data_IF_350419603172
#
_entry.id   IF_350419603172
#
_cell.length_a   1.000
_cell.length_b   1.000
_cell.length_c   1.000
_cell.angle_alpha   90.00
_cell.angle_beta   90.00
_cell.angle_gamma   90.00
#
_symmetry.space_group_name_H-M   'P 1'
#
loop_
_entity.id
_entity.type
_entity.pdbx_description
1 polymer ?
#
# COMPACT_ATOMS: atom_id res chain seq x y z
N UNK A 1 -23.40 18.70 -65.23
CA UNK A 1 -24.11 18.23 -64.12
C UNK A 1 -22.26 17.26 -63.64
N UNK A 2 -21.86 17.92 -62.72
CA UNK A 2 -21.10 16.79 -62.32
C UNK A 2 -21.28 16.04 -61.02
N UNK A 3 -21.35 14.49 -60.95
CA UNK A 3 -21.64 13.82 -60.18
C UNK A 3 -20.37 13.45 -59.10
N UNK A 4 -20.68 14.02 -58.06
CA UNK A 4 -19.75 13.86 -57.01
C UNK A 4 -19.28 12.31 -56.50
N UNK A 5 -18.47 11.34 -56.26
CA UNK A 5 -18.35 10.20 -56.15
C UNK A 5 -17.81 10.51 -54.54
N UNK A 6 -18.40 10.23 -53.68
CA UNK A 6 -17.56 9.97 -52.47
C UNK A 6 -16.96 8.74 -52.24
N UNK A 7 -16.05 9.14 -51.41
CA UNK A 7 -14.97 8.03 -51.22
C UNK A 7 -15.57 7.04 -50.14
N UNK A 8 -16.00 6.11 -50.36
CA UNK A 8 -16.37 5.14 -48.83
C UNK A 8 -15.43 4.52 -48.42
N UNK A 9 -14.84 4.87 -47.51
CA UNK A 9 -13.35 4.89 -46.73
C UNK A 9 -14.06 3.59 -46.16
N UNK A 10 -13.64 2.53 -47.39
CA UNK A 10 -13.39 0.97 -46.80
C UNK A 10 -12.39 0.56 -45.77
N UNK A 11 -13.34 -0.07 -44.48
CA UNK A 11 -12.37 -0.44 -43.35
C UNK A 11 -11.50 -1.81 -43.82
N UNK A 12 -10.38 -1.99 -43.74
CA UNK A 12 -9.95 -2.99 -44.33
C UNK A 12 -10.21 -3.88 -42.47
N UNK A 13 -10.68 -5.21 -43.64
CA UNK A 13 -11.27 -6.43 -42.28
C UNK A 13 -9.61 -6.56 -41.20
N UNK A 14 -8.65 -6.94 -42.22
CA UNK A 14 -7.35 -6.76 -41.22
C UNK A 14 -7.31 -6.33 -39.97
N UNK A 15 -7.75 -4.99 -39.90
CA UNK A 15 -7.42 -3.82 -39.20
C UNK A 15 -8.42 -4.16 -37.43
N UNK A 16 -9.69 -4.86 -37.96
CA UNK A 16 -10.39 -4.91 -37.07
C UNK A 16 -9.95 -6.24 -36.44
N UNK A 17 -9.38 -7.16 -37.08
CA UNK A 17 -8.95 -8.40 -36.60
C UNK A 17 -7.89 -8.15 -35.75
N UNK A 18 -6.50 -7.26 -35.98
CA UNK A 18 -5.67 -7.27 -35.12
C UNK A 18 -6.25 -6.18 -33.88
N UNK A 19 -6.76 -5.56 -33.58
CA UNK A 19 -7.56 -5.11 -32.79
C UNK A 19 -8.22 -5.63 -31.88
N UNK A 20 -9.11 -6.57 -32.61
CA UNK A 20 -9.53 -7.92 -31.68
C UNK A 20 -8.82 -8.94 -30.80
N UNK A 21 -7.68 -9.07 -31.34
CA UNK A 21 -6.64 -9.88 -30.81
C UNK A 21 -5.46 -9.15 -29.98
N UNK A 22 -5.07 -7.61 -29.90
CA UNK A 22 -4.89 -6.80 -29.13
C UNK A 22 -5.59 -6.45 -27.93
N UNK A 23 -6.98 -6.10 -28.31
CA UNK A 23 -8.14 -6.27 -27.25
C UNK A 23 -7.57 -7.57 -25.93
N UNK A 24 -8.25 -8.40 -26.80
CA UNK A 24 -8.02 -10.16 -25.87
C UNK A 24 -7.20 -10.50 -25.01
N UNK A 25 -5.66 -10.02 -25.71
CA UNK A 25 -4.22 -10.83 -24.89
C UNK A 25 -4.30 -9.37 -24.10
N UNK A 26 -4.83 -7.85 -24.39
CA UNK A 26 -4.78 -7.06 -22.96
C UNK A 26 -6.05 -7.16 -21.99
N UNK A 27 -6.82 -7.67 -21.82
CA UNK A 27 -7.89 -8.39 -21.42
C UNK A 27 -7.41 -9.69 -20.43
N UNK A 28 -6.32 -10.89 -21.20
CA UNK A 28 -6.33 -12.09 -20.91
C UNK A 28 -4.97 -11.72 -19.74
N UNK A 29 -3.96 -11.00 -20.04
CA UNK A 29 -3.09 -10.00 -19.04
C UNK A 29 -3.67 -9.31 -17.59
N UNK A 30 -4.60 -8.75 -18.08
CA UNK A 30 -5.27 -7.78 -16.92
C UNK A 30 -6.11 -9.11 -15.96
N UNK A 31 -6.75 -9.60 -16.72
CA UNK A 31 -7.37 -11.18 -15.60
C UNK A 31 -6.17 -11.83 -14.93
N UNK A 32 -5.11 -11.81 -15.94
CA UNK A 32 -4.00 -12.96 -14.88
C UNK A 32 -3.51 -12.52 -13.66
N UNK A 33 -3.07 -10.88 -14.45
CA UNK A 33 -2.75 -10.17 -13.36
C UNK A 33 -3.61 -9.93 -11.77
N UNK A 34 -5.17 -9.41 -12.11
CA UNK A 34 -6.07 -9.79 -11.18
C UNK A 34 -6.30 -11.19 -10.20
N UNK A 35 -6.39 -12.01 -11.20
CA UNK A 35 -6.29 -13.43 -10.20
C UNK A 35 -4.86 -13.70 -9.65
N UNK A 36 -3.31 -13.71 -10.42
CA UNK A 36 -2.13 -13.66 -9.52
C UNK A 36 -2.34 -13.00 -8.04
N UNK A 37 -3.07 -11.15 -8.03
CA UNK A 37 -2.99 -10.68 -7.19
C UNK A 37 -4.25 -10.99 -6.18
N UNK A 38 -5.18 -11.92 -6.05
CA UNK A 38 -5.92 -12.09 -5.27
C UNK A 38 -5.62 -13.45 -4.89
N UNK A 39 -4.45 -14.64 -5.53
CA UNK A 39 -3.70 -15.79 -5.41
C UNK A 39 -2.97 -15.12 -3.96
N UNK A 40 -1.93 -14.18 -3.99
CA UNK A 40 -1.38 -13.72 -3.15
C UNK A 40 -1.64 -13.09 -1.64
N UNK A 41 -3.14 -12.38 -2.17
CA UNK A 41 -4.10 -11.85 -1.04
C UNK A 41 -4.45 -13.11 -0.53
N UNK A 42 -4.90 -14.31 -0.85
CA UNK A 42 -5.41 -15.23 -0.35
C UNK A 42 -4.62 -15.93 0.79
N UNK A 43 -2.95 -15.86 0.08
CA UNK A 43 -1.86 -16.12 0.44
C UNK A 43 -1.55 -15.64 1.88
N UNK A 44 -1.39 -14.39 1.77
CA UNK A 44 -1.10 -13.61 2.95
C UNK A 44 -1.73 -13.36 4.32
N UNK A 45 -3.52 -13.39 3.83
CA UNK A 45 -4.72 -13.63 5.01
C UNK A 45 -4.19 -15.68 5.55
N UNK A 46 -3.91 -16.40 4.98
CA UNK A 46 -3.56 -17.30 5.34
C UNK A 46 -2.15 -17.76 6.62
N UNK A 47 -1.91 -16.69 6.42
CA UNK A 47 -0.24 -16.71 6.98
C UNK A 47 0.70 -17.42 6.04
N UNK A 48 0.48 -17.07 5.09
CA UNK A 48 1.83 -18.13 4.46
C UNK A 48 3.33 -17.00 4.47
N UNK A 49 4.38 -17.66 4.82
CA UNK A 49 5.36 -16.75 5.33
C UNK A 49 5.95 -16.87 4.46
N UNK A 50 6.52 -17.41 3.35
CA UNK A 50 7.35 -17.02 2.16
C UNK A 50 6.65 -16.15 1.00
N UNK A 51 5.32 -16.29 0.69
CA UNK A 51 4.33 -15.09 0.34
C UNK A 51 4.68 -13.84 1.36
N UNK A 52 4.47 -13.57 2.23
CA UNK A 52 4.70 -12.45 3.51
C UNK A 52 6.41 -12.05 3.29
N UNK A 53 7.10 -12.44 3.38
CA UNK A 53 8.50 -12.48 2.96
C UNK A 53 9.10 -12.08 1.77
N UNK A 54 8.85 -12.63 0.80
CA UNK A 54 8.79 -12.60 -0.72
C UNK A 54 8.42 -10.83 -0.81
N UNK A 55 7.07 -10.52 -0.45
CA UNK A 55 6.86 -9.16 -0.46
C UNK A 55 7.17 -8.18 0.10
N UNK A 56 7.62 -8.29 1.76
CA UNK A 56 8.29 -7.36 2.46
C UNK A 56 9.88 -7.32 1.88
N UNK A 57 10.55 -8.28 1.03
CA UNK A 57 11.63 -8.49 0.44
C UNK A 57 11.82 -6.95 -0.91
N UNK A 58 10.47 -7.49 -1.60
CA UNK A 58 10.42 -6.47 -2.60
C UNK A 58 10.09 -5.50 -1.85
N UNK A 59 9.26 -4.77 -1.55
CA UNK A 59 8.99 -3.29 -0.48
C UNK A 59 10.19 -2.88 0.06
N UNK A 60 10.89 -3.58 0.51
CA UNK A 60 12.36 -3.15 0.85
C UNK A 60 12.92 -2.51 -0.31
N UNK A 61 13.03 -3.00 -1.20
CA UNK A 61 14.13 -2.61 -2.52
C UNK A 61 13.66 -1.41 -2.86
N UNK A 62 11.95 -0.97 -3.05
CA UNK A 62 10.96 0.29 -3.59
C UNK A 62 11.57 1.09 -2.52
N UNK A 63 11.16 0.67 -1.08
CA UNK A 63 11.16 1.66 0.34
C UNK A 63 12.49 2.62 0.37
N UNK A 64 13.23 2.77 -0.15
CA UNK A 64 14.69 3.32 -0.23
C UNK A 64 14.72 4.32 -0.63
N UNK A 65 14.27 3.89 -2.31
CA UNK A 65 14.06 5.04 -3.48
C UNK A 65 12.47 5.70 -3.16
N UNK A 66 11.79 5.32 -2.41
CA UNK A 66 10.61 6.29 -2.26
C UNK A 66 10.62 6.46 -0.60
N UNK A 67 11.53 6.49 0.57
CA UNK A 67 11.58 7.35 1.45
C UNK A 67 12.24 8.43 1.13
N UNK A 68 13.16 8.55 0.23
CA UNK A 68 13.82 9.96 -0.18
C UNK A 68 12.77 11.13 -1.17
N UNK A 69 11.35 10.23 -1.57
CA UNK A 69 10.44 11.24 -2.04
C UNK A 69 9.26 11.30 -1.51
N UNK A 70 9.13 10.67 0.08
CA UNK A 70 7.72 10.26 0.62
C UNK A 70 8.38 11.61 1.87
N UNK A 71 9.50 11.37 2.30
CA UNK A 71 9.87 12.56 3.39
C UNK A 71 9.39 13.78 2.66
N UNK A 72 9.20 13.42 1.42
CA UNK A 72 8.66 15.39 0.87
C UNK A 72 7.09 14.82 1.05
N UNK A 73 6.43 14.38 1.17
CA UNK A 73 5.23 13.56 0.55
C UNK A 73 4.66 13.54 1.90
N UNK A 74 5.16 13.28 3.15
CA UNK A 74 5.00 13.07 4.51
C UNK A 74 4.76 14.46 4.87
N UNK A 75 5.06 15.83 4.91
CA UNK A 75 4.81 16.58 4.76
C UNK A 75 3.90 17.56 3.81
N UNK A 76 3.00 17.06 3.46
CA UNK A 76 2.03 17.53 2.39
C UNK A 76 0.91 16.28 2.16
N UNK A 77 0.92 15.72 2.62
CA UNK A 77 0.17 14.21 2.52
C UNK A 77 -0.82 13.95 3.99
N UNK A 78 -2.47 13.80 4.09
CA UNK A 78 -2.83 13.64 4.88
C UNK A 78 -2.72 11.86 5.61
N UNK A 79 -1.98 11.25 4.49
CA UNK A 79 -2.75 9.38 4.21
C UNK A 79 -1.06 8.88 4.40
N UNK A 80 0.12 9.32 4.33
CA UNK A 80 1.46 9.03 4.39
C UNK A 80 1.98 9.84 5.10
N UNK A 81 3.00 8.76 5.89
CA UNK A 81 4.24 9.40 6.99
C UNK A 81 5.44 8.57 7.30
N UNK A 82 6.26 9.39 7.85
CA UNK A 82 7.65 8.27 8.00
C UNK A 82 7.29 7.65 9.77
N UNK A 83 7.39 7.13 9.52
CA UNK A 83 7.87 6.40 11.40
C UNK A 83 9.53 6.11 11.59
N UNK A 84 9.95 6.73 12.15
CA UNK A 84 11.52 6.70 12.90
C UNK A 84 11.01 5.64 14.32
N UNK A 85 12.18 4.47 14.11
CA UNK A 85 11.93 3.79 14.93
C UNK A 85 13.37 3.17 15.56
N UNK A 86 14.10 2.73 16.37
CA UNK A 86 15.02 2.41 17.07
C UNK A 86 15.14 0.60 16.74
N UNK A 87 15.89 -0.28 16.39
CA UNK A 87 16.06 -1.48 16.13
C UNK A 87 16.26 -1.90 17.32
N UNK A 88 15.45 -3.15 17.68
CA UNK A 88 15.17 -3.36 19.41
C UNK A 88 16.26 -4.59 19.32
N UNK A 89 17.45 -4.84 18.44
CA UNK A 89 18.52 -5.70 18.52
C UNK A 89 19.73 -5.25 18.35
N UNK A 90 19.48 -3.88 17.07
CA UNK A 90 20.60 -3.78 16.69
C UNK A 90 21.12 -1.76 17.11
N UNK A 91 20.11 -0.91 18.02
CA UNK A 91 20.13 -0.11 18.66
C UNK A 91 19.87 0.78 17.51
N UNK A 92 20.12 0.79 16.19
CA UNK A 92 20.52 1.62 14.98
C UNK A 92 18.71 2.07 14.89
N UNK A 93 18.84 3.82 13.93
CA UNK A 93 17.78 4.41 14.22
C UNK A 93 17.50 3.64 12.59
N UNK A 94 16.26 3.41 12.17
CA UNK A 94 15.34 3.12 11.15
C UNK A 94 14.25 4.07 10.55
N UNK A 95 14.11 4.34 9.52
CA UNK A 95 12.97 5.22 9.27
C UNK A 95 11.97 4.54 7.61
N UNK A 96 10.80 4.44 8.10
CA UNK A 96 10.00 3.31 7.21
C UNK A 96 8.48 4.22 6.99
N UNK A 97 8.67 4.30 5.55
CA UNK A 97 7.02 4.98 5.05
C UNK A 97 5.93 4.21 5.29
N UNK A 98 4.68 4.68 6.28
CA UNK A 98 3.65 4.24 6.21
C UNK A 98 2.30 4.40 5.79
N UNK A 99 1.55 4.38 5.14
CA UNK A 99 0.41 4.54 5.78
C UNK A 99 -0.69 4.78 7.06
N UNK A 100 -1.41 5.90 7.59
CA UNK A 100 -2.49 5.84 8.71
C UNK A 100 -3.36 6.90 8.04
N UNK A 101 -4.10 6.74 8.94
CA UNK A 101 -5.69 7.39 9.38
C UNK A 101 -5.35 8.03 10.96
N UNK A 102 -5.81 9.30 11.51
CA UNK A 102 -5.79 10.14 12.60
C UNK A 102 -6.80 9.50 13.00
N UNK A 103 -7.07 9.16 14.43
CA UNK A 103 -7.96 8.84 15.55
C UNK A 103 -7.51 9.86 16.60
N UNK A 104 -8.75 9.74 17.31
CA UNK A 104 -8.15 10.37 18.94
C UNK A 104 -7.20 10.11 19.76
N UNK A 105 -6.33 10.44 20.28
CA UNK A 105 -5.39 9.89 20.97
C UNK A 105 -4.33 9.47 19.92
N UNK A 106 -4.17 9.61 19.04
CA UNK A 106 -3.11 8.89 18.16
C UNK A 106 -3.38 8.53 16.97
N UNK A 107 -3.02 7.16 16.23
CA UNK A 107 -2.97 6.73 14.69
C UNK A 107 -3.22 5.45 14.44
N UNK A 108 -3.67 5.16 13.20
CA UNK A 108 -4.36 3.72 12.79
C UNK A 108 -3.42 3.99 11.79
N UNK A 109 -2.64 2.27 11.92
CA UNK A 109 -1.80 2.49 10.51
C UNK A 109 -1.81 0.82 10.01
N UNK A 110 -2.38 0.61 8.75
CA UNK A 110 -2.21 -0.52 8.20
C UNK A 110 -1.07 -1.50 8.43
N UNK A 111 -1.07 -2.68 8.59
CA UNK A 111 -0.16 -3.62 8.56
C UNK A 111 0.20 -5.06 7.86
N UNK A 112 0.30 -4.83 6.72
CA UNK A 112 0.30 -5.64 5.60
C UNK A 112 1.28 -6.70 5.63
N UNK A 113 2.12 -6.82 6.71
CA UNK A 113 2.95 -7.58 7.01
C UNK A 113 2.83 -8.29 8.19
N UNK A 114 1.86 -8.31 8.67
CA UNK A 114 1.10 -8.51 10.10
C UNK A 114 2.08 -8.11 11.37
N UNK A 115 1.93 -8.59 12.41
CA UNK A 115 2.72 -8.56 13.85
C UNK A 115 4.19 -8.85 13.13
N UNK A 116 5.10 -9.12 12.36
CA UNK A 116 6.28 -9.30 12.29
C UNK A 116 6.88 -8.52 11.56
N UNK A 117 6.06 -6.79 11.47
CA UNK A 117 6.85 -5.62 10.88
C UNK A 117 7.71 -5.29 11.76
N UNK A 118 8.95 -4.82 10.25
CA UNK A 118 9.77 -4.63 12.01
C UNK A 118 9.15 -3.20 13.10
N UNK A 119 8.97 -2.72 12.20
CA UNK A 119 8.65 -0.83 12.62
C UNK A 119 7.89 -1.35 13.47
N UNK A 120 7.05 -2.06 13.90
CA UNK A 120 6.12 -2.63 14.93
C UNK A 120 6.96 -3.05 15.96
N UNK A 121 7.20 -4.17 15.59
CA UNK A 121 8.17 -4.96 16.55
C UNK A 121 9.46 -4.20 17.50
N UNK A 122 9.81 -3.23 16.55
CA UNK A 122 10.66 -2.38 17.48
C UNK A 122 10.04 -1.19 18.54
N UNK A 123 8.90 -0.87 17.73
CA UNK A 123 7.96 0.13 18.74
C UNK A 123 7.39 -0.63 20.30
N UNK A 124 7.36 -1.88 19.92
CA UNK A 124 6.90 -2.60 20.93
C UNK A 124 8.11 -2.70 22.09
N UNK A 125 9.84 -2.62 21.80
CA UNK A 125 10.34 -2.36 22.59
C UNK A 125 11.04 -1.08 23.04
N UNK A 126 10.07 -0.06 22.43
CA UNK A 126 11.38 1.64 22.33
C UNK A 126 9.90 2.44 21.20
N UNK A 127 10.06 3.57 21.87
CA UNK A 127 8.89 5.27 21.59
C UNK A 127 9.34 5.12 20.22
N UNK A 128 8.99 5.79 19.56
CA UNK A 128 9.56 5.99 18.39
C UNK A 128 9.13 7.53 17.87
N UNK A 129 9.51 8.06 16.37
CA UNK A 129 8.68 9.51 16.04
C UNK A 129 7.56 9.23 14.69
N UNK A 130 7.12 9.55 14.77
CA UNK A 130 6.13 10.01 13.59
C UNK A 130 6.30 11.33 13.02
N UNK A 131 6.82 11.26 11.33
CA UNK A 131 6.86 12.57 10.48
C UNK A 131 5.78 12.28 10.06
N UNK A 132 4.56 13.57 10.17
CA UNK A 132 3.35 13.77 9.45
C UNK A 132 2.82 15.46 9.59
N UNK A 133 2.85 15.69 8.25
CA UNK A 133 2.56 16.70 7.65
C UNK A 133 3.19 18.15 8.60
N UNK A 134 4.70 17.72 8.29
CA UNK A 134 5.72 18.77 8.69
C UNK A 134 5.62 19.10 10.40
N UNK A 135 4.79 17.86 11.07
CA UNK A 135 5.21 17.63 12.10
C UNK A 135 5.86 16.80 12.86
N UNK A 136 6.86 16.57 13.72
CA UNK A 136 7.38 15.54 14.49
C UNK A 136 6.46 14.88 15.90
N UNK A 137 5.80 13.79 15.95
CA UNK A 137 5.37 13.63 16.93
C UNK A 137 5.64 12.15 17.49
N UNK A 138 6.09 12.14 18.68
CA UNK A 138 6.07 10.81 19.40
C UNK A 138 5.49 10.03 19.64
N UNK A 139 5.59 9.01 19.49
CA UNK A 139 4.53 7.88 19.29
C UNK A 139 5.49 6.59 20.01
N UNK A 140 4.03 5.85 20.48
CA UNK A 140 4.69 4.47 21.41
C UNK A 140 2.85 3.85 21.33
N UNK A 141 3.05 2.67 22.75
CA UNK A 141 1.99 1.98 22.83
C UNK A 141 1.24 1.12 21.75
N UNK A 142 1.89 0.64 20.70
CA UNK A 142 1.36 0.05 19.71
C UNK A 142 0.22 -0.99 20.41
N UNK A 143 -0.85 -1.53 19.67
CA UNK A 143 -1.83 -1.90 20.12
C UNK A 143 -2.51 -2.52 18.58
N UNK A 144 -2.53 -4.08 18.69
CA UNK A 144 -3.56 -4.68 17.27
C UNK A 144 -4.66 -4.65 17.17
N UNK A 145 -5.09 -4.36 15.79
CA UNK A 145 -6.40 -3.86 15.97
C UNK A 145 -7.02 -4.82 14.45
N UNK A 146 -7.95 -5.16 14.35
CA UNK A 146 -8.62 -5.84 13.22
C UNK A 146 -8.95 -4.89 12.07
N UNK A 147 -8.58 -5.27 10.71
CA UNK A 147 -8.71 -4.01 9.55
C UNK A 147 -10.17 -4.13 9.57
N UNK A 148 -11.45 -5.02 9.84
CA UNK A 148 -12.71 -4.69 9.73
C UNK A 148 -13.51 -3.69 10.81
N UNK A 149 -12.28 -3.52 11.59
CA UNK A 149 -13.06 -2.67 13.04
C UNK A 149 -12.12 -1.15 12.48
N UNK A 150 -10.80 -0.85 11.92
CA UNK A 150 -10.46 -0.12 11.80
C UNK A 150 -10.68 0.40 10.59
N UNK A 151 -10.83 -0.33 9.38
CA UNK A 151 -10.96 0.24 8.22
C UNK A 151 -11.98 1.73 7.94
N UNK A 152 -13.48 1.51 8.40
CA UNK A 152 -13.89 2.79 8.09
C UNK A 152 -13.21 4.04 8.38
N UNK A 153 -11.91 4.18 8.99
CA UNK A 153 -11.07 5.49 9.29
C UNK A 153 -10.54 6.19 8.06
N UNK A 154 -10.69 4.72 6.97
CA UNK A 154 -9.72 4.80 5.93
C UNK A 154 -10.50 5.23 4.81
N UNK A 155 -10.11 6.04 3.34
CA UNK A 155 -11.24 6.30 2.41
C UNK A 155 -10.99 5.08 1.65
N UNK A 156 -12.68 4.82 0.86
CA UNK A 156 -12.50 3.47 -0.13
C UNK A 156 -11.75 2.98 -1.04
N UNK A 157 -11.02 4.20 -1.29
CA UNK A 157 -10.10 3.20 -2.29
C UNK A 157 -9.07 2.65 -1.27
N UNK A 158 -8.50 3.15 -0.28
CA UNK A 158 -7.53 2.28 0.64
C UNK A 158 -8.13 1.28 1.04
N UNK A 159 -9.44 0.99 1.04
CA UNK A 159 -10.06 -0.63 2.15
C UNK A 159 -10.37 -1.05 1.08
N UNK A 160 -10.45 -0.62 0.14
CA UNK A 160 -10.44 -2.11 -1.79
C UNK A 160 -8.84 -2.48 -1.34
N UNK A 161 -8.05 -1.90 -1.51
CA UNK A 161 -6.34 -1.70 -1.08
C UNK A 161 -6.11 -2.76 0.00
N UNK A 162 -6.59 -2.74 0.73
CA UNK A 162 -6.41 -3.41 2.13
C UNK A 162 -6.84 -4.78 1.83
N UNK A 163 -8.36 -4.85 1.61
CA UNK A 163 -8.76 -6.21 0.93
C UNK A 163 -7.99 -6.74 -0.23
N UNK A 164 -7.50 -6.36 -1.00
CA UNK A 164 -6.54 -6.74 -2.36
C UNK A 164 -5.33 -7.17 -2.00
N UNK A 165 -4.48 -6.24 -1.03
CA UNK A 165 -3.24 -6.65 -0.88
C UNK A 165 -3.47 -7.85 0.38
N UNK A 166 -4.41 -8.45 0.98
CA UNK A 166 -4.90 -9.40 2.45
C UNK A 166 -4.32 -8.53 3.59
N UNK A 167 -4.76 -7.19 3.53
CA UNK A 167 -3.75 -6.73 5.06
C UNK A 167 -5.16 -6.94 5.81
N UNK A 168 -4.59 -7.54 6.74
CA UNK A 168 -6.14 -8.40 8.01
C UNK A 168 -6.16 -8.02 9.00
N UNK A 169 -5.00 -6.85 9.44
CA UNK A 169 -4.72 -5.87 10.75
C UNK A 169 -4.25 -4.95 10.74
N UNK A 170 -4.50 -4.23 11.16
CA UNK A 170 -4.04 -2.73 11.79
C UNK A 170 -2.99 -2.48 12.87
N UNK A 171 -2.54 -1.14 13.14
CA UNK A 171 -1.94 -0.90 14.44
C UNK A 171 -2.51 0.31 14.87
N UNK A 172 -2.83 0.78 16.11
CA UNK A 172 -2.80 1.53 16.90
C UNK A 172 -1.86 2.14 17.38
N UNK A 173 -1.84 3.46 16.77
CA UNK A 173 -0.43 3.98 17.86
C UNK A 173 -0.72 5.38 19.08
N UNK A 174 -0.26 5.15 20.18
CA UNK A 174 -0.60 6.33 20.29
C UNK A 174 0.24 7.73 20.53
N UNK A 175 -0.04 8.92 20.38
CA UNK A 175 0.54 10.09 20.41
C UNK A 175 0.61 10.59 21.81
N UNK A 176 2.53 10.60 21.85
CA UNK A 176 2.65 10.80 23.56
C UNK A 176 3.07 12.45 23.73
N UNK A 177 2.50 12.77 23.08
CA UNK A 177 2.66 14.33 23.18
C UNK A 177 1.40 14.92 23.72
N UNK A 178 0.22 13.94 24.17
CA UNK A 178 -0.88 14.64 24.99
C UNK A 178 -0.76 14.17 26.20
#
# INVERSE_FOLDING_TARGET
>A
MRGGVDPVIAMHPGRLRLRRVVWASMVAVLVAAVVRRLRIAAAMRRGDQAVIDAKRHRNRRFANKVVTGLGRAGRRSSIFAVIEHTGRRSARRYSTPIRLAEEPGGFIVPLPYRHRTDWYVNLLAHPGQLHWQGRVIPVGNPVLVPTRVAAHQFPLPSRFLFWLDGTDQCVRIQDLSR
#
